data_IF_446594793778
#
_entry.id   IF_446594793778
#
_cell.length_a   1.000
_cell.length_b   1.000
_cell.length_c   1.000
_cell.angle_alpha   90.00
_cell.angle_beta   90.00
_cell.angle_gamma   90.00
#
_symmetry.space_group_name_H-M   'P 1'
#
loop_
_entity.id
_entity.type
_entity.pdbx_description
1 polymer ?
#
# COMPACT_ATOMS: atom_id res chain seq x y z
N UNK A 1 23.13 24.66 4.28
CA UNK A 1 23.49 25.35 2.96
C UNK A 1 23.87 26.66 3.26
N UNK A 2 24.88 27.41 2.75
CA UNK A 2 25.05 28.59 3.28
C UNK A 2 24.71 29.57 1.57
N UNK A 3 24.20 30.62 2.59
CA UNK A 3 23.63 31.35 1.36
C UNK A 3 24.47 32.93 2.10
N UNK A 4 25.31 33.34 0.87
CA UNK A 4 25.89 34.85 0.60
C UNK A 4 24.70 35.80 -0.08
N UNK A 5 25.02 37.15 0.84
CA UNK A 5 24.20 38.17 -0.42
C UNK A 5 25.08 39.78 -0.61
N UNK A 6 26.10 39.50 -1.87
CA UNK A 6 26.67 40.88 -2.17
C UNK A 6 25.94 41.62 -2.73
N UNK A 7 26.71 42.80 -1.86
CA UNK A 7 26.25 44.17 -2.35
C UNK A 7 26.96 45.24 -3.02
N UNK A 8 27.30 45.67 -4.02
CA UNK A 8 28.29 46.35 -4.21
C UNK A 8 27.74 48.06 -4.82
N UNK A 9 28.69 49.04 -4.74
CA UNK A 9 28.43 50.53 -4.98
C UNK A 9 28.46 50.59 -6.66
N UNK A 10 27.81 51.26 -6.98
CA UNK A 10 27.77 51.67 -8.75
C UNK A 10 28.81 52.13 -8.73
N UNK A 11 28.83 53.65 -7.90
CA UNK A 11 29.86 54.56 -8.20
C UNK A 11 31.42 54.43 -8.07
N UNK A 12 31.64 53.09 -7.14
CA UNK A 12 32.71 52.71 -6.61
C UNK A 12 32.60 51.20 -6.19
N UNK A 13 33.10 50.56 -6.99
CA UNK A 13 33.17 48.92 -6.96
C UNK A 13 34.01 48.25 -6.23
N UNK A 14 35.20 49.04 -5.64
CA UNK A 14 35.92 48.62 -4.39
C UNK A 14 34.59 48.61 -3.23
N UNK A 15 33.92 49.18 -2.67
CA UNK A 15 32.98 49.46 -2.18
C UNK A 15 31.61 48.12 -2.08
N UNK A 16 32.02 47.38 -1.07
CA UNK A 16 30.96 46.57 -1.27
C UNK A 16 30.68 45.37 0.28
N UNK A 17 29.46 44.74 0.57
CA UNK A 17 29.19 44.44 1.56
C UNK A 17 28.72 43.34 1.55
N UNK A 18 29.09 41.97 2.06
CA UNK A 18 29.09 40.51 2.17
C UNK A 18 28.32 40.32 3.32
N UNK A 19 26.61 39.66 3.37
CA UNK A 19 25.58 39.18 4.34
C UNK A 19 26.09 37.90 4.05
N UNK A 20 26.49 36.76 5.53
CA UNK A 20 26.37 35.37 5.03
C UNK A 20 25.17 34.69 5.97
N UNK A 21 24.63 34.01 5.73
CA UNK A 21 23.39 33.18 6.29
C UNK A 21 23.38 32.01 6.54
N UNK A 22 23.64 30.96 7.38
CA UNK A 22 23.45 29.41 7.38
C UNK A 22 21.99 29.18 7.38
N UNK A 23 21.59 28.36 6.29
CA UNK A 23 20.15 27.64 6.30
C UNK A 23 20.44 26.69 6.74
N UNK A 24 19.96 25.80 8.45
CA UNK A 24 20.08 24.38 8.67
C UNK A 24 18.60 23.87 8.00
N UNK A 25 19.10 22.67 7.17
CA UNK A 25 18.01 21.82 7.09
C UNK A 25 17.68 21.00 8.22
N UNK A 26 16.67 20.84 8.75
CA UNK A 26 16.80 19.26 9.37
C UNK A 26 16.16 18.53 8.71
N UNK A 27 15.88 16.88 9.04
CA UNK A 27 15.97 15.75 8.70
C UNK A 27 14.20 15.22 9.22
N UNK A 28 13.24 15.31 8.18
CA UNK A 28 11.93 15.01 8.50
C UNK A 28 11.49 13.61 8.41
N UNK A 29 11.00 12.57 8.77
CA UNK A 29 11.16 11.58 8.57
C UNK A 29 9.53 11.13 8.54
N UNK A 30 8.18 11.92 8.24
CA UNK A 30 7.34 11.79 7.93
C UNK A 30 6.80 10.82 6.74
N UNK A 31 5.71 10.27 7.35
CA UNK A 31 5.26 8.98 6.38
C UNK A 31 3.77 9.23 6.51
N UNK A 32 3.20 8.35 5.31
CA UNK A 32 1.40 7.69 5.66
C UNK A 32 1.90 6.56 4.41
N UNK A 33 0.42 6.50 4.98
CA UNK A 33 -0.40 4.58 4.27
C UNK A 33 -1.52 5.07 3.65
N UNK A 34 -1.83 4.42 2.99
CA UNK A 34 -3.91 4.34 2.39
C UNK A 34 -3.35 2.99 1.64
N UNK A 35 -4.81 2.45 2.14
CA UNK A 35 -5.22 0.82 1.42
C UNK A 35 -6.45 1.29 -0.02
N UNK A 36 -5.95 0.95 -1.17
CA UNK A 36 -6.91 0.89 -2.46
C UNK A 36 -7.27 -0.79 -2.79
N UNK A 37 -8.79 -0.71 -2.83
CA UNK A 37 -9.61 -2.06 -3.61
C UNK A 37 -8.53 -2.11 -5.20
N UNK A 38 -8.47 -3.15 -5.77
CA UNK A 38 -8.24 -3.55 -7.09
C UNK A 38 -8.50 -2.96 -8.01
N UNK A 39 -9.91 -2.31 -8.03
CA UNK A 39 -10.67 -1.43 -8.60
C UNK A 39 -10.06 0.29 -8.33
N UNK A 40 -9.38 0.48 -7.66
CA UNK A 40 -8.92 1.95 -6.65
C UNK A 40 -9.40 2.49 -6.00
N UNK A 41 -10.66 2.02 -5.60
CA UNK A 41 -11.43 2.67 -4.84
C UNK A 41 -10.18 2.53 -2.88
N UNK A 42 -10.33 3.89 -2.58
CA UNK A 42 -9.96 4.01 -1.12
C UNK A 42 -10.57 3.60 -0.07
N UNK A 43 -9.88 2.26 0.27
CA UNK A 43 -10.76 1.86 1.42
C UNK A 43 -10.21 2.45 3.03
N UNK A 44 -9.22 3.53 2.96
CA UNK A 44 -9.27 4.63 4.25
C UNK A 44 -7.73 4.13 4.46
N UNK A 45 -7.41 5.55 4.82
CA UNK A 45 -6.02 6.19 5.08
C UNK A 45 -4.93 5.49 6.02
N UNK A 46 -6.25 4.84 7.72
CA UNK A 46 -5.11 4.41 8.64
C UNK A 46 -6.68 3.77 9.33
N UNK A 47 -5.93 3.00 9.91
CA UNK A 47 -7.28 1.70 10.87
C UNK A 47 -7.67 0.65 9.80
N UNK A 48 -8.86 0.19 10.53
CA UNK A 48 -9.85 -0.66 9.86
C UNK A 48 -10.80 -0.67 8.86
N UNK A 49 -10.46 -0.37 7.51
CA UNK A 49 -11.65 0.06 6.33
C UNK A 49 -13.19 -1.00 6.54
N UNK A 50 -14.15 -0.30 5.69
CA UNK A 50 -15.04 -1.49 5.72
C UNK A 50 -14.58 -3.02 5.35
N UNK A 51 -16.23 -3.49 5.77
CA UNK A 51 -16.06 -4.52 5.36
C UNK A 51 -16.07 -5.16 3.87
N UNK A 52 -15.58 -6.17 3.27
CA UNK A 52 -15.43 -6.56 1.91
C UNK A 52 -16.03 -7.87 2.30
N UNK A 53 -16.77 -7.92 0.90
CA UNK A 53 -17.47 -9.25 0.74
C UNK A 53 -16.55 -9.88 -0.16
N UNK A 54 -16.53 -11.26 0.10
CA UNK A 54 -15.82 -12.14 -1.15
C UNK A 54 -16.39 -13.30 -1.33
N UNK A 55 -15.67 -14.02 -2.36
CA UNK A 55 -16.17 -15.57 -2.54
C UNK A 55 -15.30 -16.65 -2.13
N UNK A 56 -15.29 -17.91 -1.55
CA UNK A 56 -14.84 -18.75 -1.87
C UNK A 56 -13.76 -19.27 -3.11
N UNK A 57 -12.42 -19.23 -2.98
CA UNK A 57 -11.49 -19.91 -3.67
C UNK A 57 -11.12 -18.26 -5.31
N UNK A 58 -11.68 -17.18 -4.23
CA UNK A 58 -11.40 -15.67 -4.90
C UNK A 58 -9.77 -15.03 -4.98
N UNK A 59 -9.22 -14.52 -5.06
CA UNK A 59 -8.24 -14.06 -5.06
C UNK A 59 -8.23 -12.50 -4.94
N UNK A 60 -8.05 -11.73 -3.85
CA UNK A 60 -8.33 -11.03 -3.24
C UNK A 60 -6.76 -9.38 -3.43
N UNK A 61 -6.95 -8.94 -3.63
CA UNK A 61 -6.36 -7.79 -4.12
C UNK A 61 -6.10 -6.52 -3.31
N UNK A 62 -5.71 -5.95 -2.82
CA UNK A 62 -5.64 -4.68 -1.65
C UNK A 62 -4.32 -4.08 -1.98
N UNK A 63 -4.45 -3.05 -2.59
CA UNK A 63 -2.91 -1.91 -2.93
C UNK A 63 -2.88 -1.23 -1.82
N UNK A 64 -1.95 -1.12 -0.72
CA UNK A 64 -0.97 -0.75 0.00
C UNK A 64 0.10 0.76 -0.29
N UNK A 65 -0.41 1.47 -0.39
CA UNK A 65 0.37 2.68 -1.34
C UNK A 65 1.19 3.39 0.53
N UNK A 66 2.41 3.92 0.04
CA UNK A 66 2.91 4.16 1.14
C UNK A 66 4.07 5.32 0.53
N UNK A 67 3.60 6.30 1.28
CA UNK A 67 4.09 8.07 0.68
C UNK A 67 5.31 8.43 1.78
N UNK A 68 6.54 8.50 1.28
CA UNK A 68 7.90 9.09 2.66
C UNK A 68 7.27 10.70 1.98
N UNK A 69 6.57 11.19 3.00
CA UNK A 69 6.59 13.29 2.96
C UNK A 69 7.49 13.65 3.71
N UNK A 70 9.02 12.61 4.31
CA UNK A 70 9.62 13.39 4.46
C UNK A 70 10.88 14.25 3.32
N UNK A 71 11.75 14.45 4.23
CA UNK A 71 13.42 15.03 3.08
C UNK A 71 14.21 14.15 2.83
N UNK A 72 14.10 13.11 3.49
CA UNK A 72 15.41 11.92 3.44
C UNK A 72 14.91 10.74 2.94
N UNK A 73 15.61 9.58 2.09
CA UNK A 73 15.22 8.39 1.83
C UNK A 73 14.65 7.57 3.51
N UNK A 74 13.75 6.58 3.39
CA UNK A 74 13.39 5.82 4.54
C UNK A 74 12.74 4.67 3.74
N UNK A 75 13.19 3.81 4.75
CA UNK A 75 13.50 2.27 4.95
C UNK A 75 12.40 1.65 5.30
N UNK A 76 11.00 1.16 5.39
CA UNK A 76 10.13 0.56 5.49
C UNK A 76 10.11 -1.16 5.55
N UNK A 77 9.58 -1.75 6.39
CA UNK A 77 9.24 -3.22 6.90
C UNK A 77 7.59 -3.21 6.71
N UNK A 78 7.15 -3.74 5.76
CA UNK A 78 5.83 -4.38 5.77
C UNK A 78 5.17 -5.77 6.00
N UNK A 79 4.66 -5.76 6.88
CA UNK A 79 4.34 -6.93 7.26
C UNK A 79 2.89 -7.46 7.20
N UNK A 80 2.13 -8.27 7.20
CA UNK A 80 0.68 -8.62 6.95
C UNK A 80 0.10 -9.41 7.92
N UNK A 81 -0.41 -9.14 8.85
CA UNK A 81 -1.13 -10.65 9.70
C UNK A 81 -2.25 -10.76 8.90
N UNK A 82 -2.46 -12.42 8.39
CA UNK A 82 -3.77 -12.79 7.77
C UNK A 82 -3.86 -14.03 8.12
N UNK A 83 -4.74 -14.56 8.37
CA UNK A 83 -4.97 -16.26 8.50
C UNK A 83 -4.90 -16.87 7.22
N UNK A 84 -5.66 -16.53 6.16
CA UNK A 84 -5.55 -16.97 4.83
C UNK A 84 -4.08 -16.85 3.95
N UNK A 85 -3.89 -17.41 3.28
CA UNK A 85 -2.38 -17.35 2.31
C UNK A 85 -2.54 -16.23 1.70
N UNK A 86 -1.77 -15.40 1.68
CA UNK A 86 -1.24 -13.98 1.71
C UNK A 86 0.22 -13.87 0.69
N UNK A 87 0.19 -13.11 -0.01
CA UNK A 87 1.43 -12.63 -1.10
C UNK A 87 1.59 -10.86 -1.23
N UNK A 88 2.35 -10.53 -0.56
CA UNK A 88 3.16 -9.30 -1.15
C UNK A 88 3.88 -9.00 -2.63
N UNK A 89 3.79 -8.28 -3.29
CA UNK A 89 4.54 -8.22 -4.67
C UNK A 89 4.53 -6.45 -4.51
N UNK A 90 5.96 -6.06 -4.98
CA UNK A 90 6.47 -4.75 -5.51
C UNK A 90 7.09 -5.12 -6.60
N UNK A 91 6.57 -4.71 -7.79
CA UNK A 91 7.80 -5.08 -8.92
C UNK A 91 7.73 -6.13 -9.55
N UNK A 92 9.03 -6.52 -9.20
CA UNK A 92 9.59 -8.20 -9.37
C UNK A 92 9.85 -8.81 -8.18
N UNK A 93 9.26 -8.01 -7.07
CA UNK A 93 9.81 -8.43 -5.73
C UNK A 93 8.90 -8.88 -5.27
N UNK A 94 8.48 -10.69 -4.91
CA UNK A 94 7.60 -11.18 -4.35
C UNK A 94 7.84 -11.96 -3.07
N UNK A 95 7.09 -11.92 -1.76
CA UNK A 95 7.37 -12.28 -0.58
C UNK A 95 6.18 -13.28 0.01
N UNK A 96 5.99 -14.16 -0.20
CA UNK A 96 4.88 -15.13 0.45
C UNK A 96 4.76 -15.47 2.01
N UNK A 97 3.49 -14.81 2.86
CA UNK A 97 3.46 -15.19 4.07
C UNK A 97 5.10 -14.41 5.41
N UNK A 98 5.34 -13.49 4.91
CA UNK A 98 6.42 -12.97 5.22
C UNK A 98 6.63 -11.29 5.08
N UNK A 99 7.74 -10.97 6.09
CA UNK A 99 7.90 -9.24 5.94
C UNK A 99 8.98 -9.03 4.37
N UNK A 100 8.39 -7.88 3.88
CA UNK A 100 8.84 -6.79 2.43
C UNK A 100 9.78 -5.69 2.87
N UNK A 101 10.74 -5.55 2.75
CA UNK A 101 11.54 -4.05 2.93
C UNK A 101 11.57 -3.60 1.66
N UNK A 102 11.16 -2.30 1.46
CA UNK A 102 11.71 -1.52 0.92
C UNK A 102 11.92 0.35 1.05
N UNK A 103 12.44 0.48 -0.07
CA UNK A 103 13.51 1.89 0.27
C UNK A 103 12.63 3.01 -0.60
N UNK A 104 12.44 4.15 0.01
CA UNK A 104 10.98 5.23 -0.54
C UNK A 104 12.00 6.59 -0.49
N UNK A 105 12.18 6.92 -1.73
CA UNK A 105 13.21 8.22 -1.43
C UNK A 105 12.06 9.51 -1.23
N UNK A 106 12.46 10.34 -0.96
CA UNK A 106 12.36 11.59 -0.32
C UNK A 106 11.06 12.46 -1.43
N UNK A 107 9.60 12.49 -0.78
CA UNK A 107 8.42 12.72 -1.34
C UNK A 107 8.05 12.14 -2.83
N UNK A 108 8.42 10.68 -2.48
CA UNK A 108 7.83 9.53 -3.36
C UNK A 108 6.78 8.50 -2.80
N UNK A 109 6.45 8.34 -3.30
CA UNK A 109 4.95 6.93 -2.86
C UNK A 109 5.63 6.06 -4.01
N UNK A 110 5.22 4.74 -3.11
CA UNK A 110 5.44 2.82 -4.05
C UNK A 110 4.01 2.30 -3.42
N UNK A 111 3.78 1.17 -4.40
CA UNK A 111 2.16 0.60 -4.26
C UNK A 111 3.24 -0.50 -4.22
N UNK A 112 2.22 -1.44 -2.86
CA UNK A 112 2.58 -3.22 -2.65
C UNK A 112 1.23 -3.13 -3.09
N UNK A 113 0.92 -4.22 -4.32
CA UNK A 113 0.01 -5.49 -3.83
C UNK A 113 0.16 -6.61 -2.73
N UNK A 114 -1.35 -6.52 -2.45
CA UNK A 114 -1.23 -7.39 -1.09
C UNK A 114 -2.45 -8.59 -1.59
N UNK A 115 -2.05 -9.41 -2.30
CA UNK A 115 -3.04 -10.75 -2.70
C UNK A 115 -2.93 -11.70 -1.31
N UNK A 116 -4.66 -11.86 -1.57
CA UNK A 116 -4.88 -12.93 -0.52
C UNK A 116 -5.99 -13.65 -1.44
N UNK A 117 -5.57 -15.19 -1.09
CA UNK A 117 -6.31 -16.18 -1.56
C UNK A 117 -7.10 -16.30 -0.32
N UNK A 118 -8.76 -16.60 -0.61
CA UNK A 118 -9.79 -16.95 -0.03
C UNK A 118 -9.76 -18.45 0.07
N UNK A 119 -9.69 -19.14 0.94
CA UNK A 119 -9.89 -20.79 1.16
C UNK A 119 -10.87 -21.28 0.04
N UNK A 120 -11.31 -22.21 -0.87
CA UNK A 120 -12.16 -23.24 -1.24
C UNK A 120 -12.87 -24.04 -0.01
N UNK A 121 -12.80 -23.75 0.82
CA UNK A 121 -13.78 -24.77 2.14
C UNK A 121 -14.14 -23.95 3.05
N UNK A 122 -14.00 -22.67 2.66
CA UNK A 122 -13.95 -21.35 3.65
C UNK A 122 -15.57 -21.48 3.18
N UNK A 123 -16.82 -20.96 4.21
CA UNK A 123 -18.28 -21.34 4.63
C UNK A 123 -18.80 -19.85 4.42
N UNK A 124 -20.06 -20.18 4.07
CA UNK A 124 -20.82 -18.66 3.66
C UNK A 124 -20.71 -18.29 5.42
N UNK A 125 -20.65 -16.55 6.29
CA UNK A 125 -20.06 -16.41 7.17
C UNK A 125 -19.21 -16.41 8.28
N UNK A 126 -17.98 -17.34 7.33
CA UNK A 126 -16.49 -16.89 7.77
C UNK A 126 -16.19 -16.10 7.43
N UNK A 127 -15.19 -15.41 8.34
CA UNK A 127 -14.70 -14.09 8.33
C UNK A 127 -12.97 -13.91 8.18
N UNK A 128 -12.42 -13.19 7.53
CA UNK A 128 -10.48 -12.82 7.69
C UNK A 128 -10.19 -11.43 8.25
N UNK A 129 -9.79 -11.11 9.36
CA UNK A 129 -9.81 -9.76 9.52
C UNK A 129 -8.02 -9.47 9.22
N UNK A 130 -7.72 -8.91 7.62
CA UNK A 130 -5.78 -8.57 7.22
C UNK A 130 -5.36 -7.10 7.68
N UNK A 131 -4.67 -8.03 8.60
CA UNK A 131 -3.94 -6.47 8.96
C UNK A 131 -2.58 -5.98 8.61
N UNK A 132 -2.50 -4.91 8.32
CA UNK A 132 -0.91 -4.40 6.77
C UNK A 132 -0.51 -3.39 7.83
N UNK A 133 1.06 -4.08 8.54
CA UNK A 133 1.83 -3.13 9.48
C UNK A 133 2.73 -2.35 8.42
N UNK A 134 2.60 -1.21 8.51
CA UNK A 134 3.88 -0.29 8.17
C UNK A 134 4.90 0.15 9.04
N UNK A 135 5.95 -0.13 8.89
CA UNK A 135 7.11 0.22 10.01
C UNK A 135 8.02 0.50 9.54
N UNK A 136 8.45 1.85 9.67
CA UNK A 136 9.74 2.76 9.74
C UNK A 136 10.60 2.32 10.40
N UNK A 137 11.62 1.76 9.71
CA UNK A 137 13.13 1.30 10.74
C UNK A 137 13.02 2.26 11.89
N UNK A 138 13.04 1.11 12.94
CA UNK A 138 13.43 1.77 14.20
C UNK A 138 12.63 2.65 15.14
N UNK A 139 11.55 3.16 14.82
CA UNK A 139 10.47 3.94 14.55
C UNK A 139 8.97 3.73 15.02
N UNK A 140 8.08 4.31 13.78
CA UNK A 140 6.96 4.52 14.20
C UNK A 140 6.21 3.41 13.06
N UNK A 141 4.36 3.14 13.48
CA UNK A 141 4.70 1.67 12.89
C UNK A 141 2.67 2.40 12.69
N UNK A 142 1.78 2.06 11.47
CA UNK A 142 1.15 2.54 10.97
C UNK A 142 -0.01 1.03 10.79
N UNK A 143 -0.71 1.06 10.49
CA UNK A 143 -1.65 -0.18 10.66
C UNK A 143 -2.60 -0.05 9.39
N UNK A 144 -3.16 -0.33 8.65
CA UNK A 144 -3.82 -0.44 7.94
C UNK A 144 -4.60 -1.99 8.05
N UNK A 145 -6.22 -1.78 7.52
CA UNK A 145 -6.46 -3.08 7.19
C UNK A 145 -8.18 -2.89 6.71
N UNK A 146 -8.54 -4.24 6.52
CA UNK A 146 -9.62 -4.76 5.91
C UNK A 146 -10.33 -5.99 6.38
N UNK A 147 -11.87 -6.58 6.40
CA UNK A 147 -12.41 -7.57 7.07
C UNK A 147 -12.96 -7.92 5.42
N UNK A 148 -12.48 -8.97 5.42
CA UNK A 148 -13.27 -9.94 4.03
C UNK A 148 -14.19 -10.84 4.45
N UNK A 149 -15.40 -10.99 4.22
CA UNK A 149 -16.52 -11.67 4.48
C UNK A 149 -17.16 -12.15 3.45
N UNK A 150 -17.21 -13.95 3.75
CA UNK A 150 -17.88 -14.52 2.78
C UNK A 150 -19.31 -14.53 2.65
N UNK A 151 -19.60 -13.56 2.13
CA UNK A 151 -21.33 -13.69 1.96
C UNK A 151 -22.25 -14.24 1.06
N UNK A 152 -21.95 -15.19 -0.17
CA UNK A 152 -22.06 -15.65 -0.80
C UNK A 152 -20.76 -16.96 -1.10
N UNK A 153 -21.03 -18.49 -1.96
CA UNK A 153 -20.17 -18.99 -2.18
C UNK A 153 -20.09 -19.28 -3.50
N UNK A 154 -19.17 -19.53 -3.95
CA UNK A 154 -18.40 -19.78 -5.68
C UNK A 154 -19.53 -21.15 -6.04
N UNK A 155 -20.87 -20.69 -6.70
CA UNK A 155 -21.27 -22.31 -6.98
C UNK A 155 -21.09 -22.16 -8.53
N UNK A 156 -20.91 -23.99 -8.82
CA UNK A 156 -20.96 -24.32 -10.05
C UNK A 156 -22.91 -24.56 -10.84
N UNK A 157 -23.18 -23.94 -11.41
CA UNK A 157 -24.72 -24.07 -12.28
C UNK A 157 -24.39 -24.96 -13.88
N UNK A 158 -25.32 -26.55 -13.56
CA UNK A 158 -24.99 -27.34 -14.69
C UNK A 158 -26.47 -26.97 -15.06
N UNK A 159 -26.57 -26.11 -16.29
CA UNK A 159 -28.00 -26.20 -16.92
C UNK A 159 -28.05 -27.67 -17.56
N UNK A 160 -29.15 -28.09 -18.12
CA UNK A 160 -29.52 -29.54 -18.80
C UNK A 160 -28.95 -29.01 -20.22
N UNK A 161 -28.64 -27.69 -20.41
CA UNK A 161 -28.72 -27.46 -22.30
C UNK A 161 -26.88 -27.54 -22.34
N UNK A 162 -26.30 -28.49 -21.13
CA UNK A 162 -24.61 -28.91 -21.44
C UNK A 162 -24.03 -27.18 -21.17
N UNK A 163 -24.79 -26.52 -20.99
CA UNK A 163 -23.69 -24.79 -20.18
C UNK A 163 -23.31 -25.15 -18.71
N UNK A 164 -21.94 -24.53 -18.61
CA UNK A 164 -21.46 -24.31 -17.82
C UNK A 164 -21.48 -22.62 -17.26
N UNK A 165 -22.06 -22.66 -16.01
CA UNK A 165 -21.91 -21.09 -15.43
C UNK A 165 -21.02 -21.30 -14.55
N UNK A 166 -19.81 -20.55 -14.82
CA UNK A 166 -19.17 -20.38 -13.60
C UNK A 166 -19.65 -18.99 -12.80
N UNK A 167 -20.15 -18.96 -11.33
CA UNK A 167 -20.37 -17.99 -11.23
C UNK A 167 -19.32 -17.15 -10.36
N UNK A 168 -18.04 -17.41 -10.64
CA UNK A 168 -17.31 -16.37 -10.60
C UNK A 168 -16.68 -15.34 -11.79
N UNK A 169 -17.69 -14.18 -11.36
CA UNK A 169 -17.53 -13.29 -12.15
C UNK A 169 -17.98 -13.18 -13.66
N UNK A 170 -19.25 -13.72 -13.82
CA UNK A 170 -19.76 -13.70 -15.14
C UNK A 170 -19.40 -14.23 -16.36
N UNK A 171 -18.43 -15.56 -16.45
CA UNK A 171 -17.86 -15.73 -17.54
C UNK A 171 -19.06 -17.30 -17.84
N UNK A 172 -19.05 -17.41 -18.56
CA UNK A 172 -20.32 -18.83 -19.07
C UNK A 172 -18.63 -19.27 -20.56
N UNK A 173 -18.83 -20.63 -20.02
CA UNK A 173 -18.20 -21.37 -20.83
C UNK A 173 -19.29 -22.46 -21.49
N UNK A 174 -19.09 -22.09 -23.03
CA UNK A 174 -19.51 -23.23 -23.69
C UNK A 174 -18.78 -24.38 -24.42
N UNK A 175 -19.28 -25.51 -24.31
CA UNK A 175 -18.23 -26.38 -24.93
C UNK A 175 -19.28 -26.93 -26.20
#
# INVERSE_FOLDING_TARGET
>A
EDVSCTTQSVNDPSLYSIDEASVEVFESREFRTEIFSDSGISLGPLGLADDRSVLNGELVTTNLVITNEGNVPLQFTVNVQNSWPTQLIEGANEVVNGDMSVNILAGNSLSISVNTIVPLAANKGDSNTMIIRTTLQDSETLINGTRLIIEELASLDTESSGQIEVALGKSSITQ
#
